data_IF_446106225558
#
_entry.id   IF_446106225558
#
_cell.length_a   1.000
_cell.length_b   1.000
_cell.length_c   1.000
_cell.angle_alpha   90.00
_cell.angle_beta   90.00
_cell.angle_gamma   90.00
#
_symmetry.space_group_name_H-M   'P 1'
#
loop_
_entity.id
_entity.type
_entity.pdbx_description
1 polymer ?
#
# COMPACT_ATOMS: atom_id res chain seq x y z
N UNK A 1 -14.75 -7.20 -57.85
CA UNK A 1 -14.50 -5.76 -57.24
C UNK A 1 -15.09 -5.82 -55.57
N UNK A 2 -14.54 -6.29 -54.97
CA UNK A 2 -14.81 -6.14 -53.00
C UNK A 2 -13.87 -5.53 -52.48
N UNK A 3 -14.38 -4.26 -51.76
CA UNK A 3 -14.05 -3.35 -51.57
C UNK A 3 -13.15 -3.38 -50.78
N UNK A 4 -11.74 -2.88 -50.69
CA UNK A 4 -10.72 -2.86 -49.86
C UNK A 4 -10.87 -1.87 -48.69
N UNK A 5 -11.72 -0.82 -48.97
CA UNK A 5 -12.86 0.29 -47.55
C UNK A 5 -13.07 -0.39 -46.71
N UNK A 6 -13.16 -1.46 -46.56
CA UNK A 6 -14.41 -1.60 -45.21
C UNK A 6 -13.38 -2.55 -44.08
N UNK A 7 -12.14 -2.84 -44.70
CA UNK A 7 -11.50 -3.71 -43.40
C UNK A 7 -10.32 -2.06 -42.78
N UNK A 8 -10.00 -1.05 -43.46
CA UNK A 8 -9.48 -0.38 -42.49
C UNK A 8 -10.47 0.55 -41.76
N UNK A 9 -11.58 0.29 -41.77
CA UNK A 9 -12.58 1.47 -40.92
C UNK A 9 -12.85 0.61 -40.05
N UNK A 10 -12.79 -1.33 -39.83
CA UNK A 10 -12.99 -1.78 -38.97
C UNK A 10 -11.76 -1.87 -37.84
N UNK A 11 -10.56 -1.85 -38.48
CA UNK A 11 -9.19 -1.61 -37.84
C UNK A 11 -8.89 -0.17 -37.43
N UNK A 12 -9.81 0.91 -37.99
CA UNK A 12 -9.60 2.08 -37.08
C UNK A 12 -10.76 2.08 -35.92
N UNK A 13 -11.54 1.79 -35.68
CA UNK A 13 -12.74 1.16 -35.10
C UNK A 13 -12.45 0.63 -33.70
N UNK A 14 -11.42 -0.74 -34.11
CA UNK A 14 -11.55 -1.74 -33.21
C UNK A 14 -9.98 -0.79 -32.54
N UNK A 15 -9.36 0.32 -33.21
CA UNK A 15 -8.34 1.25 -32.32
C UNK A 15 -8.77 2.42 -31.54
N UNK A 16 -10.10 2.88 -31.52
CA UNK A 16 -10.79 3.45 -30.64
C UNK A 16 -11.95 3.06 -30.13
N UNK A 17 -11.95 1.76 -29.90
CA UNK A 17 -12.86 1.19 -28.28
C UNK A 17 -12.04 0.78 -27.97
N UNK A 18 -10.44 0.65 -28.21
CA UNK A 18 -9.48 -0.09 -27.31
C UNK A 18 -9.09 1.11 -26.44
N UNK A 19 -9.87 2.71 -26.28
CA UNK A 19 -8.80 3.93 -25.98
C UNK A 19 -10.43 4.47 -24.77
N UNK A 20 -11.58 3.79 -24.53
CA UNK A 20 -12.46 3.73 -23.36
C UNK A 20 -11.79 3.31 -22.16
N UNK A 21 -12.30 4.48 -21.28
CA UNK A 21 -11.55 3.51 -19.76
C UNK A 21 -12.55 2.48 -19.38
N UNK A 22 -12.23 1.50 -18.94
CA UNK A 22 -13.11 0.65 -17.83
C UNK A 22 -13.07 1.54 -16.42
N UNK A 23 -14.32 1.46 -16.20
CA UNK A 23 -14.48 2.57 -15.02
C UNK A 23 -13.14 1.90 -13.71
N UNK A 24 -12.68 2.86 -13.36
CA UNK A 24 -11.88 2.89 -12.30
C UNK A 24 -12.90 3.47 -11.37
N UNK A 25 -12.63 2.59 -9.93
CA UNK A 25 -13.44 3.47 -8.71
C UNK A 25 -13.12 4.69 -8.58
N UNK A 26 -14.39 5.58 -8.21
CA UNK A 26 -14.15 7.01 -8.36
C UNK A 26 -13.32 7.36 -7.35
N UNK A 27 -12.13 7.22 -7.73
CA UNK A 27 -10.72 8.51 -6.80
C UNK A 27 -10.82 9.58 -7.00
N UNK A 28 -10.78 10.59 -6.00
CA UNK A 28 -11.11 11.70 -6.25
C UNK A 28 -9.96 12.53 -7.32
N UNK A 29 -10.25 13.21 -8.60
CA UNK A 29 -9.26 13.37 -9.03
C UNK A 29 -8.30 14.80 -8.15
N UNK A 30 -7.36 14.79 -7.83
CA UNK A 30 -6.85 15.84 -7.81
C UNK A 30 -5.59 16.65 -8.60
N UNK A 31 -5.30 17.87 -8.39
CA UNK A 31 -4.87 18.46 -9.32
C UNK A 31 -3.21 18.27 -9.58
N UNK A 32 -2.65 17.50 -10.58
CA UNK A 32 -1.17 17.03 -10.67
C UNK A 32 -0.38 18.28 -10.82
N UNK A 33 -1.07 19.75 -11.27
CA UNK A 33 0.25 20.98 -11.24
C UNK A 33 0.00 21.35 -9.79
N UNK A 34 -0.58 20.95 -8.65
CA UNK A 34 -0.49 21.13 -7.48
C UNK A 34 0.59 21.41 -6.67
N UNK A 35 1.36 21.94 -5.49
CA UNK A 35 2.18 21.48 -4.75
C UNK A 35 1.77 20.12 -3.66
N UNK A 36 2.83 19.39 -3.51
CA UNK A 36 2.69 18.43 -2.23
C UNK A 36 2.94 19.41 -1.07
N UNK A 37 2.08 19.41 -0.34
CA UNK A 37 1.98 20.15 0.94
C UNK A 37 2.32 19.45 2.37
N UNK A 38 3.20 19.03 2.78
CA UNK A 38 3.64 18.16 3.89
C UNK A 38 3.76 19.57 5.48
N UNK A 39 3.16 19.06 6.52
CA UNK A 39 3.58 20.05 6.99
C UNK A 39 4.73 19.56 8.04
N UNK A 40 5.94 19.54 8.42
CA UNK A 40 7.49 19.65 9.16
C UNK A 40 6.79 20.24 10.52
N UNK A 41 6.25 21.16 10.81
CA UNK A 41 5.80 21.82 11.79
C UNK A 41 6.20 20.91 12.70
N UNK A 42 6.40 20.73 14.00
CA UNK A 42 6.30 20.17 15.30
C UNK A 42 6.03 18.31 14.97
N UNK A 43 6.73 17.87 13.71
CA UNK A 43 7.88 16.29 13.73
C UNK A 43 8.94 16.84 13.90
N UNK A 44 9.41 15.06 14.00
CA UNK A 44 10.75 15.02 14.36
C UNK A 44 11.56 15.45 12.90
N UNK A 45 11.43 15.98 12.29
CA UNK A 45 12.25 16.52 10.54
C UNK A 45 13.30 17.17 11.09
N UNK A 46 14.58 16.71 10.68
CA UNK A 46 15.28 17.83 10.44
C UNK A 46 15.85 18.12 9.11
N UNK A 47 15.73 19.63 8.72
CA UNK A 47 15.89 20.37 7.74
C UNK A 47 17.22 20.96 7.41
N UNK A 48 17.63 20.64 6.35
CA UNK A 48 18.72 21.49 5.87
C UNK A 48 18.77 21.83 4.82
N UNK A 49 19.33 23.09 4.77
CA UNK A 49 19.16 23.72 2.88
C UNK A 49 20.44 23.27 2.71
N UNK A 50 20.02 22.72 1.34
CA UNK A 50 21.41 22.11 0.28
C UNK A 50 21.20 22.36 -1.08
N UNK A 51 21.80 22.74 -2.02
CA UNK A 51 22.21 23.53 -3.51
C UNK A 51 22.68 22.46 -4.41
N UNK A 52 21.53 22.54 -5.12
CA UNK A 52 22.04 21.28 -6.26
C UNK A 52 22.79 22.26 -7.78
N UNK A 53 23.93 21.84 -7.73
CA UNK A 53 24.95 22.01 -9.10
C UNK A 53 25.02 21.17 -9.95
N UNK A 54 25.12 21.62 -11.12
CA UNK A 54 25.04 20.66 -12.42
C UNK A 54 24.29 19.34 -11.74
N UNK A 55 23.21 19.39 -11.88
CA UNK A 55 22.35 17.87 -11.68
C UNK A 55 22.94 17.31 -10.55
N UNK A 56 23.78 17.77 -9.62
CA UNK A 56 24.56 17.16 -8.55
C UNK A 56 24.41 18.10 -7.02
N UNK A 57 23.84 17.04 -6.26
CA UNK A 57 24.01 17.24 -4.80
C UNK A 57 24.76 16.50 -4.26
N UNK A 58 25.83 17.29 -3.62
CA UNK A 58 26.71 16.67 -2.42
C UNK A 58 25.82 16.90 -1.31
N UNK A 59 25.62 15.86 -0.17
CA UNK A 59 25.34 15.18 0.65
C UNK A 59 26.18 16.10 1.75
N UNK A 60 25.72 16.54 3.22
CA UNK A 60 25.98 17.34 3.94
C UNK A 60 26.85 15.90 5.16
N UNK A 61 27.54 15.93 5.58
CA UNK A 61 28.24 15.26 6.86
C UNK A 61 27.00 15.33 7.56
N UNK A 62 26.69 13.95 7.83
CA UNK A 62 25.76 13.99 8.87
C UNK A 62 25.71 13.42 10.55
N UNK A 63 26.09 14.37 11.41
CA UNK A 63 26.77 13.83 13.20
C UNK A 63 25.43 12.88 13.33
N UNK A 64 24.54 12.36 12.73
CA UNK A 64 23.57 11.59 13.66
C UNK A 64 23.39 10.17 12.18
N UNK A 65 22.65 9.54 12.71
CA UNK A 65 22.49 8.00 11.90
C UNK A 65 20.93 8.45 11.70
N UNK A 66 20.50 9.02 10.48
CA UNK A 66 19.24 9.05 9.63
C UNK A 66 19.08 7.95 8.73
N UNK A 67 17.47 7.61 8.72
CA UNK A 67 17.88 6.26 8.00
C UNK A 67 16.74 6.80 6.52
N UNK A 68 15.64 7.69 7.01
CA UNK A 68 15.17 8.90 5.81
C UNK A 68 15.29 9.64 5.22
N UNK A 69 15.45 10.32 3.67
CA UNK A 69 15.91 11.13 3.55
C UNK A 69 15.23 11.87 2.15
N UNK A 70 14.54 12.97 2.44
CA UNK A 70 13.74 14.06 1.25
C UNK A 70 14.19 14.70 0.84
N UNK A 71 13.99 15.78 -1.01
CA UNK A 71 14.64 16.65 -1.29
C UNK A 71 13.74 16.76 -1.88
N UNK A 72 12.95 18.15 -1.35
CA UNK A 72 11.99 19.49 -1.68
C UNK A 72 12.53 19.63 -2.99
N UNK A 73 11.79 19.67 -4.00
CA UNK A 73 12.02 19.88 -5.43
C UNK A 73 10.92 20.64 -5.99
N UNK A 74 11.28 21.76 -6.68
CA UNK A 74 9.56 21.97 -7.65
C UNK A 74 10.54 21.61 -9.19
N UNK A 75 9.23 20.66 -9.60
CA UNK A 75 9.61 19.85 -10.70
C UNK A 75 8.40 20.66 -11.73
N UNK A 76 8.99 20.72 -13.02
CA UNK A 76 8.14 21.03 -13.77
C UNK A 76 8.89 19.61 -14.85
N UNK A 77 7.45 19.64 -15.64
CA UNK A 77 6.95 18.25 -17.00
C UNK A 77 6.95 19.22 -17.90
N UNK A 78 7.71 18.11 -18.86
CA UNK A 78 8.56 18.93 -20.14
C UNK A 78 7.58 18.46 -21.21
N UNK A 79 7.92 18.42 -22.96
CA UNK A 79 6.93 18.14 -23.98
C UNK A 79 7.37 16.90 -24.36
N UNK A 80 6.27 16.09 -24.81
CA UNK A 80 6.39 14.31 -24.57
C UNK A 80 5.79 13.76 -23.32
N UNK A 81 5.63 14.35 -22.00
CA UNK A 81 5.35 13.59 -20.93
C UNK A 81 3.96 13.06 -21.23
N UNK A 82 2.90 13.26 -22.07
CA UNK A 82 1.42 12.62 -22.13
C UNK A 82 2.12 10.84 -22.81
N UNK A 83 3.01 10.55 -23.42
CA UNK A 83 3.40 9.36 -23.74
C UNK A 83 3.94 8.55 -22.42
N UNK A 84 4.93 9.34 -22.03
CA UNK A 84 5.63 8.38 -21.18
C UNK A 84 5.94 9.42 -19.59
N UNK A 85 5.73 8.59 -18.54
CA UNK A 85 5.48 9.34 -17.33
C UNK A 85 6.96 10.50 -17.26
N UNK A 86 7.24 11.05 -16.41
CA UNK A 86 8.26 11.93 -16.31
C UNK A 86 9.05 11.02 -15.24
N UNK A 87 10.48 11.06 -15.02
CA UNK A 87 11.13 10.16 -13.98
C UNK A 87 12.36 11.49 -13.44
N UNK A 88 13.07 11.05 -12.69
CA UNK A 88 14.71 10.77 -12.48
C UNK A 88 15.29 9.80 -12.26
N UNK A 89 15.91 9.83 -12.35
CA UNK A 89 17.13 8.53 -12.16
C UNK A 89 18.36 9.32 -11.00
N UNK A 90 18.36 8.54 -10.05
CA UNK A 90 19.57 8.61 -9.16
C UNK A 90 20.72 8.14 -9.04
N UNK A 91 21.76 8.52 -9.48
CA UNK A 91 22.85 7.27 -9.43
C UNK A 91 24.37 8.41 -8.10
N UNK A 92 24.67 7.25 -7.78
CA UNK A 92 25.98 7.48 -6.66
C UNK A 92 26.57 6.00 -6.65
N UNK A 93 27.58 6.04 -6.68
CA UNK A 93 28.89 4.91 -6.32
C UNK A 93 28.25 3.49 -6.18
N UNK A 94 27.55 2.90 -7.24
CA UNK A 94 27.12 1.77 -7.59
C UNK A 94 25.73 1.67 -7.20
N UNK A 95 25.42 2.95 -6.50
CA UNK A 95 23.58 2.67 -5.78
C UNK A 95 22.71 3.21 -7.36
N UNK A 96 21.96 2.89 -7.63
CA UNK A 96 21.22 2.98 -8.83
C UNK A 96 19.22 3.37 -8.28
N UNK A 97 18.87 4.05 -8.22
CA UNK A 97 17.42 4.81 -7.93
C UNK A 97 16.23 5.43 -8.88
N UNK A 98 15.58 4.84 -9.19
CA UNK A 98 14.32 5.48 -10.13
C UNK A 98 12.99 6.01 -9.58
N UNK A 99 12.86 7.62 -9.36
CA UNK A 99 11.62 8.14 -9.41
C UNK A 99 10.92 8.41 -10.34
N UNK A 100 9.60 8.35 -10.36
CA UNK A 100 8.32 8.41 -11.29
C UNK A 100 8.12 9.98 -10.56
N UNK A 101 7.37 10.56 -11.28
CA UNK A 101 6.15 11.83 -11.24
C UNK A 101 4.99 11.34 -12.21
N UNK A 102 3.91 12.03 -12.17
CA UNK A 102 2.72 12.51 -12.35
C UNK A 102 2.96 13.06 -14.03
N UNK A 103 2.03 12.43 -14.88
CA UNK A 103 1.63 13.25 -16.29
C UNK A 103 1.21 14.22 -16.28
N UNK A 104 1.94 15.52 -16.70
CA UNK A 104 2.10 16.73 -16.36
C UNK A 104 2.36 17.06 -15.23
N UNK A 105 3.41 17.03 -14.15
CA UNK A 105 3.38 16.88 -13.11
C UNK A 105 4.35 18.55 -13.09
N UNK A 106 3.32 19.42 -12.26
CA UNK A 106 4.42 21.01 -12.08
C UNK A 106 4.43 20.87 -10.22
N UNK A 107 5.09 21.61 -10.02
CA UNK A 107 5.04 22.39 -8.56
C UNK A 107 6.30 21.17 -7.49
N UNK A 108 5.89 21.75 -6.59
CA UNK A 108 6.27 20.43 -5.09
C UNK A 108 6.32 19.22 -4.93
N UNK A 109 7.42 18.68 -5.18
CA UNK A 109 7.55 16.97 -4.74
C UNK A 109 8.66 16.77 -4.10
N UNK A 110 8.64 15.75 -3.12
CA UNK A 110 9.88 15.32 -2.78
C UNK A 110 10.72 14.32 -3.42
N UNK A 111 11.92 13.97 -3.54
CA UNK A 111 12.92 12.92 -4.38
C UNK A 111 13.25 12.07 -3.02
N UNK A 112 13.25 11.07 -2.90
CA UNK A 112 13.49 10.10 -2.28
C UNK A 112 14.54 9.55 -1.80
N UNK A 113 16.06 10.13 -0.63
CA UNK A 113 17.22 10.05 -1.23
C UNK A 113 17.67 8.77 0.15
N UNK A 114 16.40 8.16 0.50
CA UNK A 114 16.50 7.75 1.52
C UNK A 114 17.74 5.95 1.73
N UNK A 115 18.03 5.67 0.54
CA UNK A 115 18.69 4.66 0.05
C UNK A 115 20.48 5.34 -0.07
N UNK A 116 20.67 6.51 -0.85
CA UNK A 116 21.72 7.06 -0.73
C UNK A 116 22.12 7.37 0.40
N UNK A 117 21.43 8.41 1.55
CA UNK A 117 22.07 8.34 2.85
C UNK A 117 22.49 7.11 3.66
N UNK A 118 21.90 6.00 3.21
CA UNK A 118 22.11 4.53 4.27
C UNK A 118 23.40 3.67 3.81
N UNK A 119 23.58 4.18 2.70
CA UNK A 119 24.78 3.82 1.93
C UNK A 119 26.18 4.65 1.92
N UNK A 120 25.91 5.80 2.61
CA UNK A 120 26.62 6.59 3.47
C UNK A 120 27.49 7.55 1.78
N UNK A 121 26.62 7.62 0.59
CA UNK A 121 27.31 8.19 -0.48
C UNK A 121 27.34 9.72 0.17
N UNK A 122 28.50 10.39 -0.60
CA UNK A 122 28.89 11.78 -0.31
C UNK A 122 28.31 12.77 -1.79
N UNK A 123 27.74 12.37 -2.84
CA UNK A 123 26.85 13.41 -3.78
C UNK A 123 25.83 11.84 -4.39
N UNK A 124 24.94 12.60 -4.98
CA UNK A 124 23.91 12.42 -5.88
C UNK A 124 23.94 12.89 -7.07
N UNK A 125 23.89 11.93 -8.37
CA UNK A 125 23.95 12.64 -10.08
C UNK A 125 22.06 12.51 -10.12
N UNK A 126 21.70 13.42 -10.41
CA UNK A 126 20.36 13.59 -10.96
C UNK A 126 20.60 13.27 -12.85
N UNK A 127 19.54 12.42 -12.84
CA UNK A 127 19.12 12.32 -14.33
C UNK A 127 17.67 12.59 -14.52
N UNK A 128 17.79 14.00 -14.96
CA UNK A 128 15.53 13.82 -15.35
C UNK A 128 15.58 13.43 -16.89
N UNK A 129 14.24 13.03 -17.08
CA UNK A 129 13.67 12.62 -18.31
C UNK A 129 12.13 13.04 -18.24
N UNK A 130 12.21 13.67 -19.06
CA UNK A 130 10.42 14.62 -19.69
C UNK A 130 10.47 15.27 -18.06
N UNK A 131 11.18 15.75 -17.44
CA UNK A 131 11.16 16.38 -16.61
C UNK A 131 12.36 17.65 -16.34
N UNK A 132 12.26 18.48 -15.33
CA UNK A 132 13.39 19.20 -14.60
C UNK A 132 12.82 20.18 -13.76
N UNK A 133 14.25 20.32 -12.79
CA UNK A 133 13.52 20.98 -11.10
C UNK A 133 13.92 22.50 -11.29
N UNK A 134 13.36 23.78 -11.05
CA UNK A 134 13.06 25.16 -11.18
C UNK A 134 13.69 25.76 -10.32
N UNK A 135 14.07 25.12 -8.83
CA UNK A 135 14.78 25.60 -7.77
C UNK A 135 16.08 24.91 -7.78
N UNK A 136 17.47 25.52 -7.39
CA UNK A 136 18.73 25.43 -7.12
C UNK A 136 18.92 25.01 -5.27
N UNK A 137 18.28 26.05 -4.69
CA UNK A 137 18.22 25.66 -3.02
C UNK A 137 17.34 25.14 -2.91
N UNK A 138 17.70 24.19 -2.45
CA UNK A 138 16.07 23.10 -1.85
C UNK A 138 16.42 22.59 -0.34
N UNK A 139 14.90 21.98 0.44
CA UNK A 139 15.56 21.65 1.75
C UNK A 139 15.71 20.19 1.30
N UNK A 140 16.90 19.47 2.27
CA UNK A 140 16.81 17.90 2.73
C UNK A 140 16.05 17.78 3.68
N UNK A 141 14.76 16.85 3.90
CA UNK A 141 14.45 16.57 4.85
C UNK A 141 14.72 15.44 5.46
N UNK A 142 15.31 15.32 6.62
CA UNK A 142 15.47 13.84 7.62
C UNK A 142 14.95 13.31 8.29
N UNK A 143 14.75 12.02 8.79
CA UNK A 143 14.28 11.54 10.07
C UNK A 143 14.88 10.06 10.55
N UNK A 144 15.37 10.17 11.34
CA UNK A 144 15.67 9.33 12.54
C UNK A 144 14.77 7.76 13.08
N UNK A 145 14.65 6.75 12.14
CA UNK A 145 13.91 5.93 12.06
C UNK A 145 15.01 4.81 13.22
N UNK A 146 13.69 3.79 14.02
CA UNK A 146 13.95 3.50 15.01
C UNK A 146 14.90 1.23 14.18
N UNK A 147 15.83 0.72 14.81
CA UNK A 147 15.68 -0.35 13.76
C UNK A 147 14.62 -1.60 14.69
N UNK A 148 14.00 -2.09 14.04
CA UNK A 148 13.00 -2.50 14.27
C UNK A 148 12.95 -4.02 13.86
N UNK A 149 14.71 -4.84 13.96
CA UNK A 149 14.80 -5.97 14.10
C UNK A 149 14.71 -6.58 15.70
N UNK A 150 14.67 -5.93 16.54
CA UNK A 150 14.45 -6.51 17.89
C UNK A 150 13.57 -5.22 18.57
N UNK A 151 12.20 -5.35 17.69
CA UNK A 151 10.83 -4.84 17.95
C UNK A 151 9.96 -5.59 18.41
N UNK A 152 8.83 -5.65 18.85
CA UNK A 152 7.60 -6.72 18.72
C UNK A 152 6.87 -5.73 17.85
N UNK A 153 7.14 -6.80 16.79
CA UNK A 153 6.16 -6.09 15.56
C UNK A 153 4.91 -6.66 14.91
N UNK A 154 3.74 -5.86 15.22
CA UNK A 154 2.28 -6.32 14.83
C UNK A 154 2.52 -5.41 13.27
N UNK A 155 2.12 -6.72 12.68
CA UNK A 155 1.15 -6.22 11.39
C UNK A 155 0.12 -6.55 11.10
N UNK A 156 -0.94 -5.40 10.84
CA UNK A 156 -2.18 -5.38 10.60
C UNK A 156 -2.72 -5.47 9.35
N UNK A 157 -3.46 -6.23 8.53
CA UNK A 157 -3.67 -6.18 7.01
C UNK A 157 -5.44 -6.48 7.07
N UNK A 158 -6.33 -5.37 6.42
CA UNK A 158 -7.37 -5.37 6.26
C UNK A 158 -7.99 -6.80 5.57
N UNK A 159 -6.90 -7.37 4.43
CA UNK A 159 -7.21 -8.37 3.44
C UNK A 159 -6.03 -9.27 3.54
N UNK A 160 -6.43 -10.64 2.77
CA UNK A 160 -5.22 -11.11 2.63
C UNK A 160 -4.56 -10.59 1.44
N UNK A 161 -3.20 -10.18 1.39
CA UNK A 161 -2.74 -9.85 0.43
C UNK A 161 -1.92 -8.20 1.13
N UNK A 162 -2.67 -7.62 1.68
CA UNK A 162 -2.25 -6.39 2.08
C UNK A 162 -1.15 -6.17 2.89
N UNK A 163 -0.74 -7.09 3.81
CA UNK A 163 0.57 -7.01 4.57
C UNK A 163 2.05 -7.13 3.29
N UNK A 164 1.85 -8.23 2.89
CA UNK A 164 2.67 -7.77 1.92
C UNK A 164 2.72 -7.18 0.62
N UNK A 165 1.64 -6.43 0.34
CA UNK A 165 1.52 -5.43 -0.37
C UNK A 165 2.63 -3.93 0.19
N UNK A 166 2.17 -3.84 1.35
CA UNK A 166 2.95 -2.53 2.17
C UNK A 166 4.02 -3.16 3.07
N UNK A 167 4.33 -4.48 3.85
CA UNK A 167 5.30 -4.21 4.43
C UNK A 167 6.02 -5.57 4.48
N UNK A 168 5.83 -6.45 3.21
CA UNK A 168 7.09 -7.59 2.95
C UNK A 168 8.09 -7.62 3.66
N UNK A 169 8.69 -6.54 3.50
CA UNK A 169 10.38 -6.14 3.46
C UNK A 169 10.34 -5.92 5.32
N UNK A 170 9.45 -5.24 5.43
CA UNK A 170 9.54 -4.67 7.05
C UNK A 170 9.18 -6.15 8.19
N UNK A 171 8.39 -6.81 7.52
CA UNK A 171 8.26 -7.85 8.31
C UNK A 171 9.36 -9.12 8.22
N UNK A 172 9.57 -9.02 7.32
CA UNK A 172 11.08 -10.32 6.71
C UNK A 172 11.98 -9.92 7.36
N UNK A 173 12.10 -8.93 7.87
CA UNK A 173 13.20 -8.14 8.52
C UNK A 173 13.50 -8.18 10.04
N UNK A 174 12.37 -9.12 10.68
CA UNK A 174 11.91 -8.81 12.02
C UNK A 174 11.24 -10.54 12.16
N UNK A 175 11.84 -11.18 12.91
CA UNK A 175 12.05 -12.72 13.08
C UNK A 175 10.35 -12.51 14.45
N UNK A 176 10.43 -11.50 15.01
CA UNK A 176 9.24 -11.52 16.00
C UNK A 176 8.22 -10.69 15.30
N UNK A 177 8.16 -10.79 13.98
CA UNK A 177 6.85 -10.05 13.31
C UNK A 177 5.43 -10.69 13.85
N UNK A 178 4.42 -10.42 14.13
CA UNK A 178 3.23 -11.02 13.92
C UNK A 178 2.24 -10.14 13.21
N UNK A 179 2.07 -10.92 12.26
CA UNK A 179 0.65 -10.84 11.45
C UNK A 179 -0.77 -11.68 11.59
N UNK A 180 -1.19 -10.49 11.64
CA UNK A 180 -2.31 -10.49 12.12
C UNK A 180 -3.73 -9.94 10.55
N UNK A 181 -4.39 -10.77 10.30
CA UNK A 181 -5.39 -10.14 8.83
C UNK A 181 -6.93 -10.45 9.24
N UNK A 182 -7.55 -9.24 9.24
CA UNK A 182 -8.79 -8.66 9.91
C UNK A 182 -9.78 -9.99 9.46
N UNK A 183 -9.77 -9.36 7.95
CA UNK A 183 -10.95 -10.27 6.96
C UNK A 183 -10.40 -11.55 6.02
N UNK A 184 -11.08 -12.13 5.48
CA UNK A 184 -10.86 -13.56 4.80
C UNK A 184 -10.82 -13.13 3.22
N UNK A 185 -11.50 -12.07 3.04
CA UNK A 185 -11.00 -11.21 1.54
C UNK A 185 -12.52 -12.22 0.73
N UNK A 186 -13.54 -12.47 0.99
CA UNK A 186 -14.59 -13.31 0.10
C UNK A 186 -15.41 -12.49 -0.46
N UNK A 187 -15.30 -11.52 -0.86
CA UNK A 187 -15.73 -10.39 -1.36
C UNK A 187 -15.21 -9.95 -2.85
N UNK A 188 -15.70 -8.91 -3.45
CA UNK A 188 -14.64 -8.65 -4.42
C UNK A 188 -15.33 -9.25 -6.04
N UNK A 189 -14.39 -9.36 -6.97
CA UNK A 189 -14.62 -10.02 -8.14
C UNK A 189 -15.10 -11.91 -7.46
N UNK A 190 -15.45 -11.86 -8.67
CA UNK A 190 -15.83 -13.40 -8.84
C UNK A 190 -14.78 -13.34 -9.30
N UNK A 191 -14.30 -14.95 -9.21
CA UNK A 191 -12.79 -15.29 -9.41
C UNK A 191 -13.15 -16.78 -9.34
N UNK A 192 -12.60 -17.35 -10.45
CA UNK A 192 -12.95 -19.05 -10.68
C UNK A 192 -14.97 -19.70 -11.11
N UNK A 193 -15.19 -18.63 -11.71
CA UNK A 193 -16.78 -18.96 -12.55
C UNK A 193 -16.52 -20.19 -13.57
N UNK A 194 -15.43 -20.24 -14.17
CA UNK A 194 -15.56 -21.64 -14.72
C UNK A 194 -15.39 -22.75 -13.84
N UNK A 195 -14.75 -22.73 -12.83
CA UNK A 195 -15.14 -23.96 -11.97
C UNK A 195 -16.00 -24.30 -11.05
N UNK A 196 -16.74 -22.74 -10.57
CA UNK A 196 -17.74 -22.99 -10.14
C UNK A 196 -19.34 -22.20 -10.25
N UNK A 197 -19.84 -22.56 -10.94
CA UNK A 197 -21.41 -22.06 -11.42
C UNK A 197 -22.01 -21.30 -10.29
N UNK A 198 -22.36 -21.87 -9.31
CA UNK A 198 -22.98 -21.54 -8.16
C UNK A 198 -22.10 -20.46 -7.31
N UNK A 199 -22.68 -19.18 -7.03
CA UNK A 199 -21.93 -17.96 -6.52
C UNK A 199 -21.64 -18.28 -5.32
N UNK A 200 -22.42 -19.05 -4.44
CA UNK A 200 -22.23 -19.41 -2.87
C UNK A 200 -20.90 -19.96 -2.49
N UNK A 201 -20.83 -21.17 -3.36
CA UNK A 201 -19.77 -22.46 -3.51
C UNK A 201 -18.98 -21.65 -3.58
N UNK A 202 -18.78 -21.18 -5.15
CA UNK A 202 -17.66 -20.24 -5.40
C UNK A 202 -16.94 -19.10 -3.99
N UNK A 203 -17.73 -18.61 -3.75
CA UNK A 203 -16.80 -17.32 -2.68
C UNK A 203 -16.50 -17.94 -1.50
N UNK A 204 -17.07 -19.24 -1.00
CA UNK A 204 -16.74 -20.01 -0.14
C UNK A 204 -15.48 -20.73 -0.26
N UNK A 205 -14.93 -20.78 -1.74
CA UNK A 205 -13.79 -21.58 -1.59
C UNK A 205 -12.92 -20.60 -2.14
N UNK A 206 -13.22 -19.22 -2.69
CA UNK A 206 -12.13 -18.11 -2.50
C UNK A 206 -11.83 -17.89 -1.17
N UNK A 207 -12.78 -17.65 -0.30
CA UNK A 207 -12.63 -17.44 0.99
C UNK A 207 -11.95 -18.07 1.83
N UNK A 208 -11.71 -19.50 1.34
CA UNK A 208 -10.51 -20.37 1.84
C UNK A 208 -9.33 -20.31 1.51
N UNK A 209 -9.68 -20.36 0.67
CA UNK A 209 -8.07 -20.39 -0.21
C UNK A 209 -7.48 -18.81 -0.14
N UNK A 210 -7.90 -17.76 -0.04
CA UNK A 210 -7.22 -15.84 0.43
C UNK A 210 -7.09 -16.51 2.14
N UNK A 211 -7.77 -17.27 2.95
CA UNK A 211 -8.08 -17.58 4.30
C UNK A 211 -6.05 -17.95 4.22
N UNK A 212 -6.21 -19.44 3.52
CA UNK A 212 -4.48 -19.88 3.53
C UNK A 212 -3.61 -19.19 3.09
N UNK A 213 -3.95 -18.01 1.84
CA UNK A 213 -3.00 -17.02 1.72
C UNK A 213 -2.13 -16.32 2.56
N UNK A 214 -3.44 -15.63 3.67
CA UNK A 214 -3.22 -14.78 4.44
C UNK A 214 -1.96 -15.54 5.60
N UNK A 215 -2.11 -17.04 5.89
CA UNK A 215 -1.18 -17.86 6.83
C UNK A 215 -0.07 -18.23 6.31
N UNK A 216 0.00 -18.91 5.40
CA UNK A 216 1.32 -19.22 4.66
C UNK A 216 1.99 -18.50 3.46
N UNK A 217 1.79 -17.67 3.03
CA UNK A 217 2.66 -16.67 2.31
C UNK A 217 3.59 -16.07 2.89
N UNK A 218 3.41 -15.70 4.22
CA UNK A 218 4.84 -14.28 5.16
C UNK A 218 5.84 -15.53 5.77
N UNK A 219 5.09 -17.01 5.72
CA UNK A 219 6.25 -18.11 6.10
C UNK A 219 7.45 -17.75 4.68
N UNK A 220 6.75 -17.46 3.36
CA UNK A 220 7.88 -16.88 2.49
C UNK A 220 8.93 -15.94 2.70
N UNK A 221 8.66 -14.99 3.91
CA UNK A 221 9.61 -14.21 4.64
C UNK A 221 10.38 -14.74 6.02
N UNK A 222 10.07 -15.93 6.43
CA UNK A 222 10.75 -16.82 7.18
C UNK A 222 9.96 -16.63 8.56
N UNK A 223 8.55 -16.25 8.33
CA UNK A 223 8.09 -16.09 9.68
C UNK A 223 7.20 -17.33 10.03
N UNK A 224 7.31 -17.95 11.45
CA UNK A 224 6.84 -18.88 12.13
C UNK A 224 5.25 -19.01 11.91
N UNK A 225 4.59 -19.75 11.58
CA UNK A 225 2.83 -20.58 11.43
C UNK A 225 2.96 -19.91 12.97
N UNK A 226 2.93 -19.83 13.95
CA UNK A 226 2.11 -19.30 15.06
C UNK A 226 2.06 -17.69 15.12
N UNK A 227 3.46 -17.62 14.16
CA UNK A 227 2.86 -15.78 14.60
C UNK A 227 1.86 -14.88 13.27
N UNK A 228 1.16 -15.75 12.81
CA UNK A 228 0.27 -15.66 11.70
C UNK A 228 -1.24 -16.12 12.02
N UNK A 229 -1.88 -14.64 11.95
CA UNK A 229 -3.56 -15.40 12.05
C UNK A 229 -4.30 -14.80 11.17
N UNK A 230 -5.71 -15.10 10.86
CA UNK A 230 -6.69 -14.31 10.24
C UNK A 230 -7.61 -14.62 11.42
N UNK A 231 -8.36 -13.84 11.51
CA UNK A 231 -9.65 -13.27 12.82
C UNK A 231 -10.68 -13.85 11.71
N UNK A 232 -11.16 -14.16 10.75
CA UNK A 232 -12.24 -14.88 10.06
C UNK A 232 -13.30 -13.50 9.42
N UNK A 233 -12.99 -12.26 9.64
CA UNK A 233 -14.38 -11.28 9.69
C UNK A 233 -14.49 -11.12 7.98
N UNK A 234 -15.62 -11.26 7.89
CA UNK A 234 -15.91 -10.75 6.45
C UNK A 234 -15.60 -9.63 5.70
N UNK A 235 -15.29 -9.83 3.92
CA UNK A 235 -14.89 -8.60 3.50
C UNK A 235 -15.67 -7.85 3.34
N UNK A 236 -15.65 -6.47 3.14
CA UNK A 236 -16.61 -5.45 2.70
C UNK A 236 -17.68 -5.14 4.06
N UNK A 237 -17.83 -5.95 5.46
CA UNK A 237 -18.70 -5.91 6.47
C UNK A 237 -18.62 -4.68 7.66
N UNK A 238 -17.22 -4.25 7.75
CA UNK A 238 -16.73 -3.75 8.39
C UNK A 238 -17.70 -2.43 8.56
N UNK A 239 -17.74 -1.58 7.69
CA UNK A 239 -18.86 -0.11 7.08
C UNK A 239 -20.17 -0.35 8.05
N UNK A 240 -20.36 -1.91 8.37
CA UNK A 240 -21.73 -2.11 9.09
C UNK A 240 -21.78 -2.29 9.96
N UNK A 241 -20.82 -3.30 10.38
CA UNK A 241 -20.15 -3.22 12.01
C UNK A 241 -20.32 -2.43 12.82
N UNK A 242 -19.44 -1.28 11.99
CA UNK A 242 -19.14 0.34 12.75
C UNK A 242 -20.24 0.91 13.07
N UNK A 243 -21.24 0.94 12.07
CA UNK A 243 -22.32 1.39 11.92
C UNK A 243 -23.85 1.51 12.60
N UNK A 244 -23.38 0.04 12.73
CA UNK A 244 -24.32 -0.64 14.04
C UNK A 244 -23.97 -1.52 14.90
N UNK A 245 -23.06 -1.20 16.09
CA UNK A 245 -22.44 -2.14 16.63
C UNK A 245 -22.84 -3.16 17.81
N UNK A 246 -23.93 -2.95 17.21
CA UNK A 246 -25.20 -3.73 18.10
C UNK A 246 -25.52 -5.12 17.52
N UNK A 247 -24.93 -5.17 16.16
CA UNK A 247 -25.88 -5.99 15.11
C UNK A 247 -24.38 -6.70 14.57
N UNK A 248 -24.57 -8.54 14.53
CA UNK A 248 -23.82 -9.02 13.62
C UNK A 248 -24.03 -8.50 11.58
N UNK A 249 -22.92 -8.85 11.24
CA UNK A 249 -22.90 -8.51 9.83
C UNK A 249 -23.02 -10.33 9.31
N UNK A 250 -23.41 -10.48 8.01
CA UNK A 250 -23.13 -11.29 7.44
C UNK A 250 -22.04 -11.41 6.40
N UNK A 251 -21.78 -12.36 5.69
CA UNK A 251 -21.00 -12.40 4.12
C UNK A 251 -21.82 -11.85 2.94
N UNK A 252 -21.06 -10.83 2.49
CA UNK A 252 -22.30 -10.44 1.59
C UNK A 252 -22.68 -11.48 0.18
N UNK A 253 -22.10 -12.42 -0.07
CA UNK A 253 -22.39 -13.50 -1.62
C UNK A 253 -22.64 -14.41 -0.49
N UNK A 254 -22.36 -15.02 0.61
CA UNK A 254 -22.54 -16.37 1.25
C UNK A 254 -23.60 -16.33 2.19
N UNK A 255 -24.40 -15.23 2.85
CA UNK A 255 -25.21 -15.19 3.96
C UNK A 255 -24.47 -15.50 5.10
N UNK A 256 -23.24 -16.27 5.32
CA UNK A 256 -22.87 -17.09 6.17
C UNK A 256 -22.75 -15.48 7.61
N UNK A 257 -22.83 -16.62 9.09
CA UNK A 257 -23.01 -15.50 10.20
C UNK A 257 -22.22 -15.91 11.18
N UNK A 258 -21.40 -16.86 10.53
CA UNK A 258 -20.22 -17.63 11.35
C UNK A 258 -19.04 -17.52 11.11
N UNK A 259 -18.43 -17.26 11.49
CA UNK A 259 -16.47 -16.37 11.11
C UNK A 259 -15.78 -17.44 12.08
N UNK A 260 -16.07 -18.04 12.95
CA UNK A 260 -15.13 -19.40 13.70
C UNK A 260 -15.06 -20.53 12.81
N UNK A 261 -15.40 -20.80 11.38
CA UNK A 261 -15.19 -21.59 10.58
C UNK A 261 -14.34 -21.14 10.10
N UNK A 262 -13.45 -19.93 10.00
CA UNK A 262 -12.23 -19.56 9.16
C UNK A 262 -11.54 -19.63 10.47
N UNK A 263 -11.56 -19.05 11.46
CA UNK A 263 -10.74 -19.02 12.94
C UNK A 263 -10.28 -20.29 12.79
N UNK A 264 -10.89 -21.21 12.90
CA UNK A 264 -10.26 -23.00 13.07
C UNK A 264 -9.23 -23.21 11.75
N UNK A 265 -9.24 -22.90 11.36
CA UNK A 265 -8.31 -23.06 10.01
C UNK A 265 -6.95 -22.60 10.36
N UNK A 266 -6.95 -21.50 11.35
CA UNK A 266 -5.67 -21.20 11.80
C UNK A 266 -4.44 -22.63 12.25
N UNK A 267 -3.31 -22.27 11.68
CA UNK A 267 -2.22 -23.18 12.38
C UNK A 267 -1.87 -22.37 13.40
N UNK A 268 -1.74 -21.16 14.17
CA UNK A 268 -1.53 -20.51 14.90
C UNK A 268 -2.60 -21.34 16.40
N UNK A 269 -2.65 -21.46 17.58
CA UNK A 269 -3.32 -21.55 18.28
C UNK A 269 -3.85 -20.55 19.21
N UNK A 270 -3.40 -19.22 18.58
CA UNK A 270 -3.44 -18.04 19.12
C UNK A 270 -5.19 -17.45 19.36
N UNK A 271 -5.88 -18.22 18.53
CA UNK A 271 -7.49 -17.84 18.82
C UNK A 271 -8.43 -19.11 19.03
N UNK A 272 -7.60 -20.37 19.30
CA UNK A 272 -8.53 -21.81 19.60
C UNK A 272 -9.61 -21.60 21.02
N UNK A 273 -9.20 -20.48 21.89
CA UNK A 273 -9.83 -20.09 23.07
C UNK A 273 -11.14 -18.96 22.78
N UNK A 274 -10.77 -18.31 21.18
CA UNK A 274 -11.60 -17.31 21.13
C UNK A 274 -12.42 -17.21 20.13
N UNK A 275 -14.41 -17.39 20.91
CA UNK A 275 -15.17 -17.42 19.86
C UNK A 275 -15.39 -16.10 19.79
N UNK A 276 -15.65 -15.35 18.26
CA UNK A 276 -16.47 -13.95 18.19
C UNK A 276 -17.47 -14.05 17.38
N UNK A 277 -18.73 -13.29 17.21
CA UNK A 277 -19.59 -12.80 16.51
C UNK A 277 -18.81 -11.61 15.04
N UNK A 278 -19.43 -11.82 13.78
CA UNK A 278 -18.99 -10.68 13.31
C UNK A 278 -19.29 -9.21 13.54
N UNK A 279 -19.33 -8.40 14.41
CA UNK A 279 -19.99 -7.14 14.88
C UNK A 279 -18.07 -6.75 15.41
N UNK A 280 -18.71 -5.20 15.56
CA UNK A 280 -17.27 -4.31 15.66
C UNK A 280 -17.08 -4.43 17.32
N UNK A 281 -17.59 -5.15 18.14
CA UNK A 281 -17.82 -5.34 19.76
C UNK A 281 -16.25 -6.35 19.61
N UNK A 282 -16.25 -7.49 18.79
CA UNK A 282 -16.19 -8.36 18.66
C UNK A 282 -14.47 -8.43 17.89
N UNK A 283 -14.44 -7.33 17.42
CA UNK A 283 -13.32 -6.99 16.19
C UNK A 283 -12.52 -6.21 17.47
N UNK A 284 -12.85 -5.29 18.08
CA UNK A 284 -12.03 -4.32 18.96
C UNK A 284 -11.59 -5.34 20.09
N UNK A 285 -12.63 -6.39 20.54
CA UNK A 285 -11.91 -7.49 21.40
C UNK A 285 -10.86 -8.21 21.46
N UNK A 286 -10.67 -8.29 19.80
CA UNK A 286 -10.21 -9.30 19.18
C UNK A 286 -8.64 -8.84 19.06
N UNK A 287 -8.53 -7.40 19.07
CA UNK A 287 -7.16 -6.32 18.60
C UNK A 287 -6.69 -6.23 20.13
N UNK A 288 -7.66 -5.91 20.95
CA UNK A 288 -6.97 -5.94 22.16
C UNK A 288 -6.22 -7.10 22.84
N UNK A 289 -6.94 -8.35 22.71
CA UNK A 289 -6.01 -9.58 22.81
C UNK A 289 -4.51 -10.16 22.71
N UNK A 290 -4.94 -9.81 20.84
CA UNK A 290 -3.49 -9.52 20.22
C UNK A 290 -2.84 -8.78 21.29
N UNK A 291 -2.70 -7.38 21.37
CA UNK A 291 -2.02 -6.52 21.79
C UNK A 291 -1.56 -6.77 23.05
N UNK A 292 -2.19 -7.14 23.85
CA UNK A 292 -2.20 -7.70 25.25
C UNK A 292 -0.67 -8.90 25.51
N UNK A 293 -1.44 -10.02 24.41
CA UNK A 293 -0.40 -11.25 24.32
C UNK A 293 1.26 -10.80 23.78
N UNK A 294 1.03 -9.74 22.24
CA UNK A 294 1.84 -9.87 21.87
C UNK A 294 3.20 -8.48 22.40
N UNK A 295 2.34 -7.59 22.90
CA UNK A 295 2.71 -6.30 23.68
C UNK A 295 3.58 -5.62 22.56
N UNK A 296 3.39 -5.52 21.37
CA UNK A 296 3.71 -4.42 20.13
C UNK A 296 4.50 -2.99 20.79
N UNK A 297 5.46 -2.96 20.17
CA UNK A 297 5.99 -1.68 20.57
C UNK A 297 6.23 -0.86 19.25
N UNK A 298 5.44 -1.72 18.07
CA UNK A 298 4.91 -0.80 16.53
C UNK A 298 4.40 -1.76 15.85
N UNK A 299 2.86 -0.88 15.44
CA UNK A 299 2.06 -1.46 14.93
C UNK A 299 2.07 -0.63 13.59
N UNK A 300 2.03 -1.80 12.79
CA UNK A 300 1.89 -1.71 11.00
C UNK A 300 0.47 -2.01 10.58
N UNK A 301 -0.31 -0.55 10.55
CA UNK A 301 -1.75 -0.39 9.98
C UNK A 301 -2.33 0.50 8.86
N UNK A 302 -3.17 -0.02 8.18
CA UNK A 302 -3.59 1.50 7.39
C UNK A 302 -3.75 3.07 7.94
N UNK A 303 -3.24 3.94 6.83
CA UNK A 303 -3.55 5.10 7.01
C UNK A 303 -5.15 5.79 7.25
N UNK A 304 -5.53 5.79 7.61
CA UNK A 304 -7.24 6.08 7.35
C UNK A 304 -7.52 7.39 6.39
N UNK A 305 -6.76 8.13 6.77
CA UNK A 305 -7.08 9.84 5.99
C UNK A 305 -7.33 9.82 4.67
N UNK A 306 -5.95 9.03 3.90
CA UNK A 306 -5.22 8.66 2.64
C UNK A 306 -5.74 7.60 2.10
N UNK A 307 -6.01 6.59 2.46
CA UNK A 307 -6.63 5.53 2.34
C UNK A 307 -8.31 5.37 1.60
N UNK A 308 -8.66 4.70 0.67
CA UNK A 308 -9.89 5.21 0.21
C UNK A 308 -10.92 4.02 0.71
N UNK A 309 -10.62 2.65 0.89
CA UNK A 309 -10.82 1.80 1.30
C UNK A 309 -11.48 1.47 2.79
N UNK A 310 -12.88 1.41 2.76
CA UNK A 310 -13.72 1.11 4.26
C UNK A 310 -13.02 0.15 5.37
N UNK A 311 -12.95 -0.99 4.76
CA UNK A 311 -12.41 -2.15 5.96
C UNK A 311 -10.70 -1.52 6.30
N UNK A 312 -9.79 -0.89 5.38
CA UNK A 312 -8.58 -0.73 5.58
C UNK A 312 -8.66 0.74 6.81
N UNK A 313 -10.00 1.77 6.45
CA UNK A 313 -9.99 2.94 7.59
C UNK A 313 -10.55 2.26 8.52
N UNK A 314 -11.36 1.03 8.75
CA UNK A 314 -11.94 0.57 9.92
C UNK A 314 -11.19 0.11 10.72
N UNK A 315 -10.09 -0.98 10.47
CA UNK A 315 -9.22 -1.70 10.88
C UNK A 315 -8.27 -0.49 11.57
N UNK A 316 -7.79 -0.12 11.38
CA UNK A 316 -7.11 0.96 12.41
C UNK A 316 -7.66 2.29 13.13
N UNK A 317 -9.18 2.64 13.16
CA UNK A 317 -10.19 3.03 14.17
C UNK A 317 -10.69 2.09 14.81
N UNK A 318 -10.74 0.62 14.63
CA UNK A 318 -10.98 -0.28 15.62
C UNK A 318 -9.52 -1.17 16.56
N UNK A 319 -8.43 -0.73 15.74
CA UNK A 319 -7.16 -0.72 16.74
C UNK A 319 -6.68 0.43 17.53
N UNK A 320 -7.90 1.47 17.06
CA UNK A 320 -7.38 3.17 17.95
C UNK A 320 -8.17 2.73 19.12
N UNK A 321 -9.38 2.56 18.64
CA UNK A 321 -10.31 1.74 20.36
C UNK A 321 -10.10 1.22 20.70
N UNK A 322 -9.43 -0.16 20.33
CA UNK A 322 -9.02 -1.06 21.27
C UNK A 322 -7.65 -0.62 22.19
N UNK A 323 -6.70 0.06 21.68
CA UNK A 323 -5.51 0.71 22.26
C UNK A 323 -6.04 1.76 23.41
N UNK A 324 -7.40 2.63 22.78
CA UNK A 324 -7.84 3.77 24.32
C UNK A 324 -8.53 2.45 25.29
N UNK A 325 -9.01 2.16 24.84
CA UNK A 325 -9.96 0.89 26.44
C UNK A 325 -8.71 0.74 26.39
N UNK A 326 -7.62 -0.26 26.05
CA UNK A 326 -6.53 -0.53 26.69
C UNK A 326 -5.40 0.34 27.90
N UNK A 327 -6.02 1.37 27.74
CA UNK A 327 -4.86 2.24 28.08
C UNK A 327 -3.37 1.76 27.58
N UNK A 328 -3.21 1.96 26.20
CA UNK A 328 -2.18 1.17 25.63
C UNK A 328 -1.23 2.06 24.90
N UNK A 329 -0.52 3.05 25.66
CA UNK A 329 -0.19 4.46 24.86
C UNK A 329 1.69 4.70 24.42
N UNK A 330 2.40 3.64 24.98
CA UNK A 330 3.35 3.65 24.54
C UNK A 330 3.66 2.63 23.16
N UNK A 331 3.34 3.14 22.02
CA UNK A 331 3.40 1.95 20.60
C UNK A 331 3.19 3.53 19.77
N UNK A 332 3.86 2.99 18.88
CA UNK A 332 4.01 3.82 17.19
C UNK A 332 2.87 3.04 16.76
N UNK A 333 2.38 4.01 15.60
CA UNK A 333 1.87 3.36 14.84
C UNK A 333 2.37 3.85 13.29
N UNK A 334 3.17 2.79 12.67
CA UNK A 334 3.60 2.68 10.98
C UNK A 334 2.64 2.39 9.78
N UNK A 335 1.74 4.22 9.56
CA UNK A 335 0.52 3.98 9.01
C UNK A 335 1.20 3.82 7.54
N UNK A 336 0.55 2.76 6.31
CA UNK A 336 0.36 2.60 4.98
C UNK A 336 -0.50 2.88 4.50
N UNK A 337 -0.23 3.38 3.17
CA UNK A 337 -2.11 2.96 2.30
C UNK A 337 -1.55 2.06 1.27
N UNK A 338 -2.42 1.11 0.76
CA UNK A 338 -2.48 0.66 -0.19
C UNK A 338 -3.64 1.10 -1.26
N UNK A 339 -4.54 2.02 -1.07
CA UNK A 339 -5.89 2.15 -1.68
C UNK A 339 -6.08 3.48 -1.63
N UNK A 340 -4.40 4.05 -2.41
CA UNK A 340 -4.13 6.21 -2.10
C UNK A 340 -5.46 6.65 -2.40
N UNK A 341 -6.41 7.64 -1.91
CA UNK A 341 -7.73 8.19 -2.09
C UNK A 341 -7.86 8.88 -2.92
N UNK A 342 -6.83 9.88 -4.03
CA UNK A 342 -7.27 10.00 -5.04
C UNK A 342 -6.33 9.75 -6.15
N UNK A 343 -5.83 8.72 -6.57
CA UNK A 343 -4.89 8.12 -7.41
C UNK A 343 -4.41 6.66 -7.28
N UNK A 344 -5.60 5.99 -7.78
CA UNK A 344 -5.30 4.17 -7.62
C UNK A 344 -3.69 4.14 -8.49
N UNK A 345 -3.53 4.90 -9.38
CA UNK A 345 -2.10 4.87 -10.02
C UNK A 345 -1.11 4.93 -8.99
N UNK A 346 -1.22 5.44 -7.78
CA UNK A 346 -0.06 5.24 -6.85
C UNK A 346 -0.10 4.41 -6.04
N UNK A 347 1.48 3.88 -5.88
CA UNK A 347 2.81 4.88 -6.35
C UNK A 347 2.74 5.00 -7.93
N UNK A 348 3.32 6.16 -7.93
CA UNK A 348 3.86 6.31 -9.93
C UNK A 348 5.12 5.42 -10.34
N UNK A 349 4.92 4.94 -11.46
CA UNK A 349 5.76 3.99 -12.19
C UNK A 349 6.02 2.86 -12.14
N UNK A 350 6.60 2.15 -12.25
CA UNK A 350 6.79 0.41 -12.81
C UNK A 350 7.60 -0.62 -11.43
N UNK A 351 7.58 -1.62 -11.58
CA UNK A 351 8.39 -2.31 -10.88
C UNK A 351 9.54 -1.86 -10.84
N UNK A 352 9.71 -1.89 -9.28
CA UNK A 352 11.85 -1.70 -8.84
C UNK A 352 11.58 -0.26 -8.81
N UNK A 353 10.89 0.37 -8.86
CA UNK A 353 11.45 2.13 -8.68
C UNK A 353 11.00 2.46 -7.04
N UNK A 354 11.42 3.45 -6.73
CA UNK A 354 11.20 4.72 -5.80
C UNK A 354 10.02 4.39 -5.44
N UNK A 355 9.17 4.28 -4.19
CA UNK A 355 7.96 4.72 -3.85
C UNK A 355 8.21 6.50 -3.47
N UNK A 356 7.60 7.28 -3.87
CA UNK A 356 7.32 8.79 -3.73
C UNK A 356 6.56 8.72 -2.34
N UNK A 357 7.07 10.05 -1.67
CA UNK A 357 5.57 10.78 -0.95
C UNK A 357 4.13 10.82 -1.53
N UNK A 358 2.82 10.25 -1.22
CA UNK A 358 1.74 10.58 -1.95
C UNK A 358 1.51 11.56 -2.00
N UNK A 359 0.35 12.32 -2.81
CA UNK A 359 -0.20 13.53 -3.30
C UNK A 359 -0.87 14.15 -2.16
N UNK A 360 -0.01 15.25 -0.98
CA UNK A 360 -1.00 16.00 -0.21
C UNK A 360 -1.30 17.06 -0.49
N UNK A 361 -2.30 17.85 -0.80
CA UNK A 361 -2.94 18.77 -1.07
C UNK A 361 -3.33 19.81 -0.07
N UNK A 362 -2.94 21.31 -0.19
CA UNK A 362 -3.28 22.43 1.00
C UNK A 362 -4.24 22.12 1.43
N UNK A 363 -5.16 21.71 0.93
CA UNK A 363 -7.00 21.24 1.65
C UNK A 363 -6.96 19.94 3.15
N UNK A 364 -5.57 19.68 2.61
CA UNK A 364 -5.08 18.33 4.05
C UNK A 364 -4.36 18.45 4.87
N UNK A 365 -4.46 18.02 6.02
CA UNK A 365 -3.81 17.76 6.89
C UNK A 365 -3.29 16.49 7.14
N UNK A 366 -2.30 16.11 6.44
CA UNK A 366 -1.83 14.50 7.25
C UNK A 366 -1.03 14.64 8.72
N UNK A 367 -1.45 13.96 9.26
CA UNK A 367 -0.65 14.16 10.35
C UNK A 367 0.46 12.77 10.88
N UNK A 368 1.73 13.08 10.83
CA UNK A 368 3.05 12.21 11.27
C UNK A 368 3.80 12.75 12.22
N UNK A 369 4.63 12.04 13.27
CA UNK A 369 5.66 12.73 13.62
C UNK A 369 6.98 12.62 13.15
N UNK A 370 6.59 11.25 12.14
CA UNK A 370 8.22 10.90 11.72
C UNK A 370 7.59 10.21 9.77
N UNK A 371 8.34 10.07 8.94
CA UNK A 371 8.13 9.37 7.58
C UNK A 371 9.18 7.96 8.02
N UNK A 372 9.38 6.95 7.67
CA UNK A 372 9.79 6.32 7.02
C UNK A 372 9.73 5.69 5.91
N UNK A 373 11.16 5.72 5.03
CA UNK A 373 11.32 4.59 3.93
C UNK A 373 12.38 3.49 3.95
N UNK A 374 11.67 2.61 4.32
CA UNK A 374 12.41 1.44 4.40
C UNK A 374 12.77 0.92 3.13
N UNK A 375 14.12 1.23 3.35
CA UNK A 375 14.83 0.58 1.93
C UNK A 375 14.98 -1.17 1.63
N UNK A 376 14.61 -1.94 0.28
CA UNK A 376 14.65 -2.96 -0.01
C UNK A 376 15.86 -3.16 -0.62
N UNK A 377 16.20 -4.66 -0.40
CA UNK A 377 17.86 -5.24 -0.93
C UNK A 377 16.85 -5.93 -2.29
N UNK A 378 17.60 -5.83 -3.26
CA UNK A 378 17.13 -6.53 -4.60
C UNK A 378 16.54 -7.72 -4.16
N UNK A 379 17.13 -8.69 -3.38
CA UNK A 379 16.99 -10.34 -2.61
C UNK A 379 15.68 -9.84 -2.78
N UNK A 380 15.09 -8.52 -1.21
CA UNK A 380 13.73 -8.46 -0.89
C UNK A 380 13.00 -8.02 -1.92
N UNK A 381 12.88 -7.56 -2.54
CA UNK A 381 12.50 -6.90 -3.91
C UNK A 381 12.13 -8.18 -4.33
N UNK A 382 12.95 -8.83 -4.78
CA UNK A 382 12.63 -10.38 -5.59
C UNK A 382 11.40 -11.38 -4.60
N UNK A 383 11.96 -11.56 -3.02
CA UNK A 383 10.85 -12.15 -2.34
C UNK A 383 9.91 -11.59 -2.34
N UNK A 384 9.31 -10.06 -1.86
CA UNK A 384 8.11 -9.62 -2.05
C UNK A 384 7.75 -9.77 -3.32
N UNK A 385 8.12 -9.98 -4.80
CA UNK A 385 7.15 -10.63 -6.09
C UNK A 385 6.73 -11.84 -6.00
N UNK A 386 7.89 -12.65 -5.10
CA UNK A 386 7.38 -13.86 -5.00
C UNK A 386 6.20 -14.03 -4.32
N UNK A 387 5.91 -13.57 -2.96
CA UNK A 387 5.37 -13.78 -2.00
C UNK A 387 3.68 -13.08 -2.37
N UNK A 388 3.63 -12.25 -3.39
CA UNK A 388 2.63 -11.47 -4.21
C UNK A 388 2.27 -12.15 -5.19
N UNK A 389 3.02 -13.43 -5.55
CA UNK A 389 3.03 -14.11 -6.79
C UNK A 389 1.80 -15.51 -6.14
N UNK A 390 2.63 -15.67 -4.74
CA UNK A 390 1.85 -16.44 -3.77
C UNK A 390 0.72 -16.60 -3.87
N UNK A 391 -0.34 -15.12 -3.91
CA UNK A 391 -1.42 -15.02 -3.71
C UNK A 391 -1.84 -15.19 -4.77
N UNK A 392 -3.03 -16.39 -4.60
CA UNK A 392 -3.91 -17.17 -5.99
C UNK A 392 -4.99 -15.87 -6.61
N UNK A 393 -5.32 -14.68 -5.42
CA UNK A 393 -6.12 -14.07 -6.19
C UNK A 393 -5.71 -12.71 -7.10
N UNK A 394 -4.25 -12.50 -7.14
CA UNK A 394 -3.47 -11.74 -8.08
C UNK A 394 -2.90 -12.17 -9.28
N UNK A 395 -3.08 -13.70 -9.30
CA UNK A 395 -2.81 -14.47 -10.69
C UNK A 395 -3.94 -14.43 -11.16
N UNK A 396 -3.79 -14.70 -13.03
CA UNK A 396 -4.61 -14.72 -13.79
C UNK A 396 -5.70 -16.08 -13.18
N UNK A 397 -6.84 -16.08 -13.47
CA UNK A 397 -8.09 -16.60 -13.25
C UNK A 397 -7.48 -18.19 -14.05
N UNK A 398 -8.19 -19.21 -13.44
CA UNK A 398 -8.13 -20.62 -14.30
C UNK A 398 -8.56 -20.93 -15.77
N UNK A 399 -9.21 -19.85 -15.91
CA UNK A 399 -9.64 -19.77 -17.81
C UNK A 399 -8.44 -19.79 -18.49
N UNK A 400 -7.22 -19.71 -18.02
CA UNK A 400 -6.18 -19.92 -19.15
C UNK A 400 -5.56 -21.35 -19.34
N UNK A 401 -6.25 -22.18 -18.95
CA UNK A 401 -6.00 -23.96 -19.78
C UNK A 401 -7.39 -23.89 -20.87
N UNK A 402 -7.87 -23.18 -21.31
CA UNK A 402 -9.23 -23.25 -22.29
C UNK A 402 -8.56 -22.43 -23.45
N UNK A 403 -8.33 -22.78 -24.42
CA UNK A 403 -8.21 -22.05 -26.35
C UNK A 403 -8.93 -20.84 -25.74
N UNK A 404 -10.54 -20.16 -25.35
CA UNK A 404 -10.74 -19.03 -25.28
C UNK A 404 -10.32 -17.89 -24.17
N UNK A 405 -9.90 -18.70 -22.98
CA UNK A 405 -9.23 -18.40 -22.27
C UNK A 405 -7.50 -17.66 -22.31
N UNK A 406 -7.31 -18.84 -22.97
CA UNK A 406 -5.69 -17.76 -23.19
C UNK A 406 -5.86 -17.10 -24.39
N UNK A 407 -7.19 -17.34 -25.12
CA UNK A 407 -7.60 -15.55 -26.05
C UNK A 407 -7.46 -14.55 -25.53
N UNK A 408 -8.62 -14.45 -24.29
CA UNK A 408 -9.04 -13.64 -23.09
C UNK A 408 -7.98 -12.88 -22.79
N UNK A 409 -6.65 -14.07 -22.05
CA UNK A 409 -5.58 -13.44 -21.63
C UNK A 409 -4.73 -12.56 -22.58
N UNK A 410 -4.62 -13.52 -23.80
CA UNK A 410 -3.43 -12.41 -24.61
C UNK A 410 -3.90 -11.35 -24.87
N UNK A 411 -5.59 -10.90 -25.22
CA UNK A 411 -5.83 -9.91 -26.31
C UNK A 411 -5.86 -8.95 -24.49
N UNK A 412 -6.30 -9.44 -23.22
CA UNK A 412 -6.10 -8.44 -22.05
C UNK A 412 -4.62 -7.81 -21.56
N UNK A 413 -3.49 -8.75 -21.92
CA UNK A 413 -2.20 -8.26 -21.86
C UNK A 413 -1.79 -7.73 -23.09
N UNK A 414 -2.46 -7.98 -24.22
CA UNK A 414 -2.04 -7.19 -25.40
C UNK A 414 -2.42 -5.51 -25.26
N UNK A 415 -3.87 -5.78 -24.79
CA UNK A 415 -4.41 -4.23 -24.28
C UNK A 415 -3.39 -3.20 -23.81
N UNK A 416 -3.63 -3.80 -22.18
CA UNK A 416 -2.43 -3.76 -21.25
C UNK A 416 -1.06 -3.11 -21.43
N UNK A 417 -0.63 -3.82 -22.68
CA UNK A 417 0.97 -3.28 -22.98
C UNK A 417 0.62 -2.33 -23.67
N UNK A 418 -0.22 -2.08 -24.69
CA UNK A 418 -0.13 -1.15 -25.56
C UNK A 418 -0.65 0.28 -24.86
N UNK A 419 -1.48 0.19 -23.57
CA UNK A 419 -2.03 1.04 -22.92
C UNK A 419 -0.67 1.30 -22.17
N UNK A 420 0.01 1.02 -21.39
CA UNK A 420 1.07 1.15 -20.83
C UNK A 420 0.59 1.33 -19.48
N UNK A 421 -0.51 0.18 -19.26
CA UNK A 421 -1.25 -0.24 -17.64
C UNK A 421 -0.99 -1.11 -17.86
N UNK A 422 0.45 -1.56 -16.94
CA UNK A 422 1.16 -2.83 -16.97
C UNK A 422 -0.25 -3.49 -16.15
N UNK A 423 -0.30 -4.73 -16.43
CA UNK A 423 -1.21 -5.83 -16.37
C UNK A 423 -1.11 -6.26 -14.69
N UNK A 424 -0.19 -5.71 -13.41
CA UNK A 424 0.47 -6.49 -12.67
C UNK A 424 0.53 -4.95 -11.71
N UNK A 425 -1.06 -4.16 -11.41
CA UNK A 425 -1.22 -3.13 -10.77
C UNK A 425 -0.76 -3.11 -9.18
N UNK A 426 -0.98 -4.49 -8.78
CA UNK A 426 -0.52 -4.72 -8.00
C UNK A 426 0.96 -5.69 -7.39
N UNK A 427 1.56 -6.02 -8.73
CA UNK A 427 3.33 -5.74 -8.81
C UNK A 427 3.71 -4.41 -9.08
N UNK A 428 3.39 -4.13 -10.00
CA UNK A 428 3.87 -2.67 -10.51
C UNK A 428 3.32 -1.70 -8.62
N UNK A 429 2.52 -1.64 -7.77
CA UNK A 429 2.16 -0.84 -6.54
C UNK A 429 3.29 -1.63 -5.67
N UNK A 430 3.40 -2.52 -5.71
CA UNK A 430 3.72 -3.25 -4.22
C UNK A 430 5.52 -3.83 -4.53
N UNK A 431 5.98 -4.31 -5.64
CA UNK A 431 7.60 -4.74 -5.48
C UNK A 431 8.61 -3.10 -6.47
N UNK A 432 8.69 -2.86 -4.78
CA UNK A 432 9.22 -1.24 -4.80
C UNK A 432 10.58 -1.53 -4.43
N UNK A 433 11.33 -0.38 -4.37
CA UNK A 433 12.97 -0.31 -4.08
C UNK A 433 12.90 0.41 -2.58
N UNK A 434 11.70 0.83 -2.23
CA UNK A 434 11.30 0.76 -0.67
C UNK A 434 9.19 0.69 -0.01
N UNK A 435 9.21 0.72 1.24
CA UNK A 435 8.19 0.91 1.96
C UNK A 435 8.01 1.80 2.85
N UNK A 436 6.68 2.59 2.58
CA UNK A 436 6.77 3.84 2.83
C UNK A 436 5.57 3.88 3.98
N UNK A 437 6.12 4.35 5.28
CA UNK A 437 5.32 4.58 6.34
C UNK A 437 5.37 5.98 6.86
N UNK A 438 4.23 6.70 7.49
CA UNK A 438 3.78 7.48 8.45
C UNK A 438 3.87 7.01 9.85
N UNK A 439 4.64 7.52 10.73
CA UNK A 439 4.97 7.31 12.17
C UNK A 439 4.10 8.55 12.68
N UNK A 440 3.44 7.49 13.70
CA UNK A 440 2.39 8.82 14.77
C UNK A 440 2.62 7.61 16.08
N UNK A 441 2.82 8.78 17.04
CA UNK A 441 3.15 8.18 18.41
C UNK A 441 1.15 7.62 18.48
N UNK A 442 0.85 7.20 19.41
CA UNK A 442 -0.19 6.51 19.93
C UNK A 442 -0.70 7.78 20.81
N UNK A 443 0.00 8.38 21.62
CA UNK A 443 -0.21 9.35 22.32
C UNK A 443 -0.49 10.99 22.36
N UNK A 444 -0.36 11.09 20.96
CA UNK A 444 -0.78 12.13 20.44
C UNK A 444 -1.89 11.78 20.02
N UNK A 445 -2.30 11.00 19.65
CA UNK A 445 -4.05 10.41 19.22
C UNK A 445 -4.99 10.64 20.68
N UNK A 446 -4.49 11.11 21.29
CA UNK A 446 -5.70 11.45 23.15
C UNK A 446 -5.98 12.87 22.14
N UNK A 447 -5.44 13.50 21.40
CA UNK A 447 -5.30 14.95 20.99
C UNK A 447 -6.31 14.95 19.91
N UNK A 448 -7.83 15.56 20.19
CA UNK A 448 -8.92 15.28 18.99
C UNK A 448 -8.90 15.80 18.05
N UNK A 449 -7.79 16.85 17.30
CA UNK A 449 -7.43 17.31 16.11
C UNK A 449 -6.53 16.63 15.42
N UNK A 450 -5.52 16.04 16.33
CA UNK A 450 -4.90 15.27 15.61
C UNK A 450 -5.26 13.56 15.55
N UNK A 451 -6.21 13.48 16.09
CA UNK A 451 -7.22 11.96 15.99
C UNK A 451 -8.03 11.90 14.68
N UNK A 452 -7.97 13.46 14.12
CA UNK A 452 -9.30 13.75 13.22
C UNK A 452 -8.45 13.59 11.98
N UNK A 453 -7.13 14.40 12.09
CA UNK A 453 -6.08 14.38 10.82
C UNK A 453 -6.09 12.89 10.57
N UNK A 454 -5.56 11.96 11.22
CA UNK A 454 -5.38 10.82 11.19
C UNK A 454 -6.26 9.79 10.56
N UNK A 455 -7.86 10.09 11.22
CA UNK A 455 -8.45 8.93 10.73
C UNK A 455 -9.72 9.86 9.73
N UNK A 456 -9.50 11.09 9.32
CA UNK A 456 -9.92 11.64 8.34
C UNK A 456 -11.66 11.39 8.22
N UNK A 457 -12.32 11.51 7.37
CA UNK A 457 -14.00 11.59 7.25
C UNK A 457 -14.25 10.19 7.35
N UNK A 458 -14.64 9.41 9.02
CA UNK A 458 -15.01 8.23 8.43
C UNK A 458 -16.93 8.17 7.92
N UNK A 459 -17.59 9.24 7.99
CA UNK A 459 -18.47 9.25 7.71
C UNK A 459 -19.18 8.61 6.12
N UNK A 460 -19.14 7.45 6.09
CA UNK A 460 -19.61 6.82 4.93
C UNK A 460 -20.73 7.06 4.08
N UNK A 461 -21.46 8.17 3.61
CA UNK A 461 -22.62 8.11 3.32
C UNK A 461 -22.97 7.09 2.20
#
# INVERSE_FOLDING_TARGET
MFSFGTVRIVTLFTALALFFPGKLVLSQEYNKRSDYVYNFENTDAKIVSVTIVNNTLELPVFTENYQTAFLEVDIRATFGNWLSQPKVELNSNGVNACQYFEFGAKGLRYINLSEFIQKKNSFIEFDFDRCHITNKKVRLILFKNPAIENKNLLVLAPHPDDAEIAAYGLYASNRNAFVATVTVGDAGKKMYDELYSNDTTHYLKKAGLRLWNSITVPMLAGLEPQNMINLGYFDASLKQMYSDTSKTAKARYTGLDNINIYREQNISSFLDSVYAAPNWRSLVNDLKYIVEKEKPSVIVTPYPAIDVHPDHKLTTVALIQGLKELNYMDVELWLYTNHYVYDEMYPQGKVRSLVALPPVTSEESVYFKRICSFTLSDNMQSDKALALEAMNPLRPDTEWHTTRGSRKLYWKTLRENIRNTENDYYYRRAARDNELFFVVDMKDLLTGSILKSVIGDINFK
#
